data_IF_638559442411
#
_entry.id   IF_638559442411
#
_cell.length_a   1.000
_cell.length_b   1.000
_cell.length_c   1.000
_cell.angle_alpha   90.00
_cell.angle_beta   90.00
_cell.angle_gamma   90.00
#
_symmetry.space_group_name_H-M   'P 1'
#
loop_
_entity.id
_entity.type
_entity.pdbx_description
1 polymer ?
#
# COMPACT_ATOMS: atom_id res chain seq x y z
N UNK A 1 23.87 -1.27 7.86
CA UNK A 1 22.65 -1.91 7.21
C UNK A 1 21.71 -2.72 8.20
N UNK A 2 20.50 -2.36 8.92
CA UNK A 2 20.09 -3.85 8.87
C UNK A 2 19.92 -4.45 8.24
N UNK A 3 19.86 -6.23 8.48
CA UNK A 3 19.42 -7.17 7.61
C UNK A 3 18.02 -6.76 7.46
N UNK A 4 17.65 -6.82 6.20
CA UNK A 4 16.28 -6.02 5.73
C UNK A 4 15.10 -7.44 5.93
N UNK A 5 15.67 -8.79 6.12
CA UNK A 5 14.53 -9.66 6.70
C UNK A 5 13.96 -9.32 8.61
N UNK A 6 14.68 -8.74 8.92
CA UNK A 6 14.61 -8.22 10.28
C UNK A 6 13.39 -7.14 10.13
N UNK A 7 12.81 -6.44 8.90
CA UNK A 7 11.99 -5.86 8.42
C UNK A 7 10.69 -6.07 8.93
N UNK A 8 10.71 -7.27 8.36
CA UNK A 8 8.88 -8.23 8.62
C UNK A 8 8.95 -8.61 10.18
N UNK A 9 9.63 -8.58 10.85
CA UNK A 9 9.83 -8.26 12.76
C UNK A 9 9.25 -7.40 13.34
N UNK A 10 8.92 -6.35 12.22
CA UNK A 10 8.12 -4.95 12.99
C UNK A 10 6.42 -5.23 12.77
N UNK A 11 6.18 -6.56 12.08
CA UNK A 11 4.71 -6.48 11.77
C UNK A 11 4.10 -7.22 12.66
N UNK A 12 3.29 -6.44 13.27
CA UNK A 12 2.16 -7.36 14.38
C UNK A 12 1.60 -8.27 14.10
N UNK A 13 1.69 -9.55 15.08
CA UNK A 13 1.25 -10.38 14.49
C UNK A 13 0.12 -10.58 15.41
N UNK A 14 -0.94 -11.52 14.22
CA UNK A 14 -2.66 -11.59 14.61
C UNK A 14 -2.55 -12.50 16.22
N UNK A 15 -3.42 -11.97 16.91
CA UNK A 15 -3.40 -12.96 18.03
C UNK A 15 -4.38 -13.96 17.86
N UNK A 16 -3.97 -15.02 18.86
CA UNK A 16 -4.96 -16.32 18.61
C UNK A 16 -6.35 -16.01 18.28
N UNK A 17 -6.59 -14.86 19.36
CA UNK A 17 -8.45 -14.86 19.68
C UNK A 17 -9.19 -14.00 18.10
N UNK A 18 -8.21 -13.45 17.50
CA UNK A 18 -8.42 -12.46 16.73
C UNK A 18 -9.80 -12.19 15.86
N UNK A 19 -10.30 -11.25 15.76
CA UNK A 19 -11.30 -11.03 14.83
C UNK A 19 -11.28 -11.06 13.47
N UNK A 20 -12.03 -11.11 12.50
CA UNK A 20 -11.74 -10.13 10.99
C UNK A 20 -11.97 -8.37 11.10
N UNK A 21 -12.18 -7.85 11.51
CA UNK A 21 -12.75 -6.46 11.37
C UNK A 21 -11.44 -5.65 11.93
N UNK A 22 -10.25 -6.85 13.18
CA UNK A 22 -8.95 -6.46 13.29
C UNK A 22 -8.39 -5.52 12.39
N UNK A 23 -8.15 -6.40 11.93
CA UNK A 23 -7.22 -6.40 10.23
C UNK A 23 -8.01 -6.09 9.37
N UNK A 24 -8.91 -5.35 9.24
CA UNK A 24 -9.87 -5.00 7.96
C UNK A 24 -9.40 -4.07 6.95
N UNK A 25 -9.25 -4.36 5.54
CA UNK A 25 -8.54 -3.40 5.05
C UNK A 25 -9.98 -2.78 3.73
N UNK A 26 -9.97 -1.44 3.38
CA UNK A 26 -11.03 -1.28 2.64
C UNK A 26 -10.05 -0.55 0.93
N UNK A 27 -10.31 -1.21 0.12
CA UNK A 27 -9.77 -0.79 -1.05
C UNK A 27 -10.82 -0.04 -2.06
N UNK A 28 -10.31 1.17 -2.53
CA UNK A 28 -10.73 2.35 -2.72
C UNK A 28 -10.19 2.49 -4.39
N UNK A 29 -10.48 1.80 -5.33
CA UNK A 29 -9.28 1.65 -6.05
C UNK A 29 -10.34 1.11 -7.57
N UNK A 30 -9.33 1.20 -8.60
CA UNK A 30 -9.65 1.11 -10.23
C UNK A 30 -10.99 2.03 -10.85
N UNK A 31 -11.31 2.09 -12.13
CA UNK A 31 -12.55 2.93 -12.84
C UNK A 31 -12.95 1.73 -13.91
N UNK A 32 -13.35 2.08 -14.35
CA UNK A 32 -13.88 1.45 -16.05
C UNK A 32 -12.93 1.21 -16.70
N UNK A 33 -12.66 0.03 -16.93
CA UNK A 33 -11.20 -0.26 -18.09
C UNK A 33 -9.64 -0.70 -16.77
N UNK A 34 -9.62 -0.54 -15.54
CA UNK A 34 -8.71 -0.25 -14.80
C UNK A 34 -9.28 -1.18 -13.47
N UNK A 35 -10.40 -2.32 -13.52
CA UNK A 35 -10.37 -2.91 -12.42
C UNK A 35 -9.35 -4.08 -11.88
N UNK A 36 -8.34 -4.26 -13.04
CA UNK A 36 -7.39 -5.01 -12.55
C UNK A 36 -6.57 -4.71 -11.40
N UNK A 37 -6.05 -3.26 -11.31
CA UNK A 37 -5.65 -2.89 -10.52
C UNK A 37 -6.27 -3.02 -9.00
N UNK A 38 -7.52 -2.51 -8.79
CA UNK A 38 -8.20 -2.61 -7.22
C UNK A 38 -8.31 -3.90 -7.29
N UNK A 39 -8.19 -5.11 -8.07
CA UNK A 39 -8.92 -6.41 -7.96
C UNK A 39 -7.32 -7.10 -7.73
N UNK A 40 -5.66 -6.42 -8.26
CA UNK A 40 -4.90 -7.10 -7.47
C UNK A 40 -4.19 -6.45 -6.31
N UNK A 41 -4.82 -5.46 -5.98
CA UNK A 41 -4.89 -4.72 -4.32
C UNK A 41 -5.24 -5.26 -3.49
N UNK A 42 -6.79 -5.82 -3.30
CA UNK A 42 -7.52 -6.37 -2.96
C UNK A 42 -6.78 -8.18 -2.57
N UNK A 43 -6.87 -8.97 -3.51
CA UNK A 43 -5.87 -9.68 -3.79
C UNK A 43 -4.55 -9.98 -2.70
N UNK A 44 -3.72 -8.69 -3.08
CA UNK A 44 -2.30 -8.89 -2.26
C UNK A 44 -2.65 -8.71 -0.66
N UNK A 45 -3.79 -7.89 -0.82
CA UNK A 45 -4.14 -7.29 1.01
C UNK A 45 -4.13 -8.59 1.45
N UNK A 46 -5.85 -9.30 1.08
CA UNK A 46 -5.49 -10.37 1.57
C UNK A 46 -4.89 -12.05 1.96
N UNK A 47 -4.35 -11.71 0.90
CA UNK A 47 -2.93 -12.61 0.86
C UNK A 47 -1.83 -12.35 1.74
N UNK A 48 -1.57 -10.79 2.54
CA UNK A 48 -0.58 -10.28 3.61
C UNK A 48 -1.26 -9.91 5.14
N UNK A 49 -2.55 -11.15 4.46
CA UNK A 49 -3.50 -11.38 5.96
C UNK A 49 -4.30 -10.20 6.45
N UNK A 50 -4.61 -9.81 5.85
CA UNK A 50 -6.31 -8.83 6.15
C UNK A 50 -7.32 -10.14 6.42
N UNK A 51 -7.95 -9.52 7.52
CA UNK A 51 -9.41 -10.80 7.91
C UNK A 51 -10.39 -10.17 7.12
N UNK A 52 -10.05 -9.10 6.56
CA UNK A 52 -11.67 -8.69 5.70
C UNK A 52 -10.85 -7.71 4.76
N UNK A 53 -11.65 -7.63 3.58
CA UNK A 53 -11.52 -7.18 2.53
C UNK A 53 -12.58 -6.73 1.76
N UNK A 54 -12.65 -4.97 1.84
CA UNK A 54 -13.86 -4.77 1.17
C UNK A 54 -13.26 -4.25 -0.01
N UNK A 55 -13.57 -4.04 -0.93
CA UNK A 55 -13.71 -3.47 -2.80
C UNK A 55 -13.99 -2.60 -3.21
N UNK A 56 -14.27 -1.56 -3.40
CA UNK A 56 -15.36 -0.38 -4.37
C UNK A 56 -14.48 0.37 -5.29
N UNK A 57 -14.79 0.54 -6.49
CA UNK A 57 -14.64 0.85 -7.47
C UNK A 57 -15.68 2.05 -7.76
N UNK A 58 -15.17 3.60 -7.94
CA UNK A 58 -16.27 4.42 -8.26
C UNK A 58 -16.94 4.41 -9.48
N UNK A 59 -18.20 4.36 -9.09
CA UNK A 59 -19.29 4.42 -10.08
C UNK A 59 -19.46 3.13 -11.15
N UNK A 60 -18.52 1.90 -10.08
CA UNK A 60 -18.69 1.00 -11.12
C UNK A 60 -19.86 -0.37 -10.63
N UNK A 61 -20.85 -0.84 -12.07
CA UNK A 61 -22.06 -1.30 -11.94
C UNK A 61 -21.45 -2.82 -11.34
N UNK A 62 -20.85 -3.45 -12.10
CA UNK A 62 -20.13 -4.52 -11.43
C UNK A 62 -18.98 -5.15 -11.23
N UNK A 63 -18.35 -5.64 -10.60
CA UNK A 63 -16.89 -5.88 -10.67
C UNK A 63 -16.66 -7.65 -10.10
N UNK A 64 -16.36 -8.29 -11.10
CA UNK A 64 -15.90 -10.00 -10.99
C UNK A 64 -14.28 -9.61 -10.07
N UNK A 65 -14.43 -10.10 -8.57
CA UNK A 65 -13.70 -9.95 -7.37
C UNK A 65 -13.48 -10.83 -7.43
N UNK A 66 -12.42 -11.72 -6.40
CA UNK A 66 -11.96 -12.91 -5.54
C UNK A 66 -12.84 -13.15 -4.83
N UNK A 67 -13.32 -14.56 -4.61
CA UNK A 67 -14.74 -14.79 -3.79
C UNK A 67 -14.87 -14.02 -2.24
N UNK A 68 -13.91 -14.06 -2.11
CA UNK A 68 -13.27 -13.68 -0.17
C UNK A 68 -13.10 -12.17 -0.43
N UNK A 69 -13.57 -11.46 -1.70
CA UNK A 69 -13.60 -9.90 -1.39
C UNK A 69 -14.81 -9.09 -1.34
N UNK A 70 -15.25 -9.00 -0.39
CA UNK A 70 -16.95 -8.01 -0.04
C UNK A 70 -16.39 -7.00 -1.03
N UNK A 71 -17.61 -6.80 -2.31
CA UNK A 71 -17.72 -5.56 -3.37
C UNK A 71 -18.97 -4.54 -2.87
N UNK A 72 -18.56 -3.60 -2.65
CA UNK A 72 -19.67 -2.44 -2.48
C UNK A 72 -19.52 -1.34 -3.31
N UNK A 73 -20.13 -0.65 -3.70
CA UNK A 73 -20.66 0.14 -4.30
C UNK A 73 -20.17 1.68 -3.78
N UNK A 74 -20.06 2.40 -4.71
CA UNK A 74 -19.16 3.91 -4.33
C UNK A 74 -19.35 4.57 -5.35
N UNK A 75 -20.09 5.88 -4.69
CA UNK A 75 -20.61 6.90 -5.85
C UNK A 75 -19.01 7.78 -6.33
N UNK A 76 -19.19 8.96 -6.98
CA UNK A 76 -17.59 9.19 -7.77
C UNK A 76 -17.19 10.18 -6.83
N UNK A 77 -18.15 10.70 -6.02
CA UNK A 77 -17.58 11.67 -5.12
C UNK A 77 -16.95 11.17 -3.77
N UNK A 78 -16.99 9.80 -3.65
CA UNK A 78 -16.24 9.18 -2.21
C UNK A 78 -17.22 9.12 -1.16
N UNK A 79 -18.11 9.39 -1.15
CA UNK A 79 -18.99 9.42 -0.04
C UNK A 79 -18.63 8.34 1.01
N UNK A 80 -18.11 7.96 1.87
CA UNK A 80 -17.34 7.03 2.44
C UNK A 80 -18.29 6.88 4.03
N UNK A 81 -19.00 5.47 4.02
CA UNK A 81 -19.60 5.91 5.22
C UNK A 81 -19.04 4.59 5.75
N UNK A 82 -19.13 4.07 7.30
CA UNK A 82 -18.43 3.08 7.94
C UNK A 82 -16.86 2.89 8.08
N UNK A 83 -15.83 3.95 7.45
CA UNK A 83 -14.86 4.34 7.29
C UNK A 83 -13.83 3.65 8.67
N UNK A 84 -14.65 4.25 9.28
CA UNK A 84 -13.58 4.04 11.44
C UNK A 84 -13.89 2.29 11.21
N UNK A 85 -14.29 1.54 10.68
CA UNK A 85 -14.56 0.27 11.01
C UNK A 85 -12.97 -0.35 10.17
N UNK A 86 -12.51 0.14 9.13
CA UNK A 86 -11.54 -0.41 9.02
C UNK A 86 -10.07 0.05 9.82
N UNK A 87 -9.46 -1.22 9.46
CA UNK A 87 -7.88 -0.70 10.13
C UNK A 87 -6.96 0.10 9.21
N UNK A 88 -7.37 -0.01 8.25
CA UNK A 88 -6.78 0.93 6.75
C UNK A 88 -7.58 0.69 5.58
N UNK A 89 -6.96 1.86 4.61
CA UNK A 89 -7.72 2.25 3.41
C UNK A 89 -6.86 1.96 2.91
N UNK A 90 -6.78 1.31 1.58
CA UNK A 90 -6.11 1.43 -0.09
C UNK A 90 -6.41 2.08 -0.62
N UNK A 91 -5.61 3.47 -1.11
CA UNK A 91 -6.31 4.54 -1.92
C UNK A 91 -5.65 4.94 -3.10
N UNK A 92 -6.52 4.67 -4.77
CA UNK A 92 -6.12 5.34 -5.77
C UNK A 92 -5.56 4.23 -6.92
N UNK A 93 -5.01 3.01 -6.25
CA UNK A 93 -4.90 2.33 -7.76
C UNK A 93 -5.41 2.34 -9.07
N UNK A 94 -5.35 2.79 -10.49
CA UNK A 94 -6.13 2.49 -11.08
C UNK A 94 -7.13 3.42 -11.11
N UNK A 95 -7.83 4.33 -10.02
CA UNK A 95 -8.55 5.33 -9.97
C UNK A 95 -9.52 6.15 -10.79
N UNK A 96 -8.10 6.42 -11.93
CA UNK A 96 -8.28 7.67 -12.75
C UNK A 96 -8.16 8.57 -12.03
N UNK A 97 -8.81 9.47 -13.12
CA UNK A 97 -8.54 11.18 -12.89
C UNK A 97 -9.77 12.27 -13.19
N UNK A 98 -10.55 11.45 -13.15
CA UNK A 98 -12.19 11.91 -12.99
C UNK A 98 -12.58 13.19 -11.95
N UNK A 99 -12.24 14.38 -12.04
CA UNK A 99 -12.31 15.48 -10.95
C UNK A 99 -13.29 15.56 -10.07
N UNK A 100 -14.10 14.91 -10.17
CA UNK A 100 -15.04 14.30 -8.79
C UNK A 100 -14.64 13.17 -8.18
N UNK A 101 -14.09 12.19 -8.30
CA UNK A 101 -13.03 11.55 -7.86
C UNK A 101 -11.86 11.96 -7.27
N UNK A 102 -11.21 12.91 -7.98
CA UNK A 102 -10.02 13.61 -7.13
C UNK A 102 -10.52 14.54 -6.14
N UNK A 103 -11.37 14.89 -6.44
CA UNK A 103 -12.17 15.71 -4.80
C UNK A 103 -12.49 14.99 -3.88
N UNK A 104 -13.43 13.85 -3.86
CA UNK A 104 -13.46 12.64 -3.31
C UNK A 104 -12.40 12.51 -2.59
N UNK A 105 -11.58 11.95 -3.40
CA UNK A 105 -10.03 11.66 -2.56
C UNK A 105 -9.55 12.70 -1.62
N UNK A 106 -9.40 13.96 -2.14
CA UNK A 106 -8.98 15.33 -1.14
C UNK A 106 -10.14 15.38 -0.11
N UNK A 107 -11.09 15.27 0.14
CA UNK A 107 -12.22 15.04 0.65
C UNK A 107 -11.97 14.18 1.77
N UNK A 108 -11.75 12.47 1.48
CA UNK A 108 -11.38 11.50 2.46
C UNK A 108 -10.49 11.94 3.32
N UNK A 109 -9.35 12.12 2.38
CA UNK A 109 -7.62 12.31 3.44
C UNK A 109 -7.84 13.56 4.06
N UNK A 110 -8.44 14.33 4.13
CA UNK A 110 -8.78 15.60 4.85
C UNK A 110 -9.65 15.23 6.11
N UNK A 111 -10.04 14.15 6.10
CA UNK A 111 -11.28 13.60 6.80
C UNK A 111 -10.72 12.99 7.98
N UNK A 112 -10.43 11.53 7.32
CA UNK A 112 -9.79 10.33 8.10
C UNK A 112 -8.47 10.14 8.78
N UNK A 113 -9.25 9.48 9.76
CA UNK A 113 -7.75 9.50 11.04
C UNK A 113 -7.47 7.73 10.88
N UNK A 114 -8.02 6.77 10.00
CA UNK A 114 -7.75 5.74 9.39
C UNK A 114 -6.35 5.81 8.66
N UNK A 115 -5.50 4.41 9.40
CA UNK A 115 -4.22 4.36 8.60
C UNK A 115 -4.44 4.56 6.64
N UNK A 116 -3.62 5.03 5.40
CA UNK A 116 -3.74 4.80 4.82
C UNK A 116 -2.28 4.45 3.81
N UNK A 117 -2.82 4.29 2.74
CA UNK A 117 -1.67 4.13 1.33
C UNK A 117 -2.26 4.37 0.51
N UNK A 118 -1.26 5.48 -0.45
CA UNK A 118 -2.04 6.26 -1.55
C UNK A 118 -1.07 5.88 -2.78
N UNK A 119 -1.19 5.21 -3.74
CA UNK A 119 -1.20 4.73 -4.69
C UNK A 119 -1.36 5.23 -6.06
N UNK A 120 -0.93 5.35 -7.42
CA UNK A 120 -1.10 5.29 -8.61
C UNK A 120 -1.79 6.38 -8.77
N UNK A 121 -2.91 6.79 -9.23
CA UNK A 121 -3.87 8.07 -9.66
C UNK A 121 -4.20 8.68 -8.44
N UNK A 122 -3.82 7.90 -7.12
CA UNK A 122 -4.81 8.58 -6.29
C UNK A 122 -3.82 9.57 -5.64
N UNK A 123 -2.36 9.73 -5.90
CA UNK A 123 -1.18 10.82 -5.87
C UNK A 123 -1.80 11.68 -6.49
N UNK A 124 -2.11 12.02 -7.70
CA UNK A 124 -2.65 12.98 -8.04
C UNK A 124 -3.38 14.06 -7.55
N UNK A 125 -4.07 13.46 -6.15
CA UNK A 125 -4.53 14.44 -5.70
C UNK A 125 -4.11 15.03 -4.50
N UNK A 126 -2.87 14.95 -4.38
CA UNK A 126 -1.55 15.28 -3.37
C UNK A 126 -1.05 16.63 -3.37
N UNK A 127 -1.09 17.24 -4.91
CA UNK A 127 -0.82 18.70 -5.16
C UNK A 127 -1.14 19.43 -4.20
N UNK A 128 -0.50 20.53 -3.57
CA UNK A 128 -0.37 21.26 -2.57
C UNK A 128 -1.17 20.73 -1.37
N UNK A 129 -0.99 19.45 -1.15
CA UNK A 129 -1.75 18.70 -0.20
C UNK A 129 -0.88 18.50 0.91
N UNK A 130 -1.22 18.57 2.52
CA UNK A 130 -0.21 17.89 3.54
C UNK A 130 -1.27 17.56 4.74
N UNK A 131 -0.96 16.33 5.15
CA UNK A 131 -1.49 15.64 6.09
C UNK A 131 -1.25 16.47 7.52
N UNK A 132 -2.39 15.78 8.20
CA UNK A 132 -2.22 16.63 10.04
C UNK A 132 -1.75 15.63 10.57
N UNK A 133 -0.54 16.05 11.43
CA UNK A 133 0.37 15.83 11.78
C UNK A 133 -0.43 14.32 12.72
N UNK A 134 -1.28 14.47 13.46
CA UNK A 134 -2.06 12.94 13.79
C UNK A 134 -2.15 11.59 13.25
N UNK A 135 -1.53 12.07 11.71
CA UNK A 135 -1.99 10.96 10.76
C UNK A 135 -1.08 10.27 9.72
N UNK A 136 0.17 11.31 10.32
CA UNK A 136 1.67 11.41 9.18
C UNK A 136 1.61 10.30 9.59
N UNK A 137 2.04 9.90 10.33
CA UNK A 137 2.98 8.30 11.02
C UNK A 137 2.21 6.63 10.58
N UNK A 138 0.95 7.10 9.71
CA UNK A 138 -0.06 6.03 9.68
C UNK A 138 -0.43 6.02 8.19
N UNK A 139 0.43 7.53 7.12
CA UNK A 139 -0.13 7.77 5.75
C UNK A 139 1.12 7.14 5.38
N UNK A 140 0.80 6.59 4.27
CA UNK A 140 2.33 5.84 3.56
C UNK A 140 1.87 6.57 2.02
N UNK A 141 2.70 6.97 1.28
CA UNK A 141 2.85 7.46 -0.30
C UNK A 141 3.59 6.67 -1.39
N UNK A 142 3.49 6.08 -2.56
CA UNK A 142 4.09 4.77 -2.93
C UNK A 142 4.62 5.74 -4.61
N UNK A 143 5.02 6.75 -4.61
CA UNK A 143 5.52 7.31 -5.72
C UNK A 143 6.68 6.78 -6.30
N UNK A 144 6.02 6.66 -7.76
CA UNK A 144 7.58 6.46 -8.94
C UNK A 144 8.04 7.32 -9.00
N UNK A 145 9.07 7.49 -10.15
CA UNK A 145 9.93 9.26 -10.57
C UNK A 145 8.32 10.05 -10.86
N UNK A 146 7.82 9.32 -11.71
CA UNK A 146 6.69 10.49 -12.51
C UNK A 146 5.87 10.68 -11.97
N UNK A 147 5.42 10.35 -11.01
CA UNK A 147 4.06 10.44 -10.10
C UNK A 147 4.93 11.09 -8.72
N UNK A 148 5.66 10.95 -8.36
CA UNK A 148 7.08 12.51 -7.43
C UNK A 148 7.04 13.35 -8.20
N UNK A 149 6.95 13.45 -9.67
CA UNK A 149 7.47 14.63 -10.04
C UNK A 149 5.41 15.89 -10.56
N UNK A 150 4.38 14.61 -10.51
CA UNK A 150 3.34 15.10 -10.71
C UNK A 150 2.89 15.99 -9.52
N UNK A 151 3.35 15.23 -7.87
CA UNK A 151 3.02 15.91 -6.75
C UNK A 151 3.45 16.91 -6.55
N UNK A 152 5.29 17.25 -7.30
CA UNK A 152 6.00 18.12 -6.77
C UNK A 152 6.21 19.08 -7.60
N UNK A 153 5.78 19.08 -8.31
CA UNK A 153 6.37 19.95 -9.99
C UNK A 153 7.69 19.72 -10.39
N UNK A 154 8.59 18.88 -9.54
CA UNK A 154 10.24 18.85 -9.62
C UNK A 154 10.41 17.31 -10.03
N UNK A 155 11.31 17.03 -11.21
CA UNK A 155 11.90 15.30 -10.84
C UNK A 155 12.79 15.31 -9.52
N UNK A 156 12.47 13.97 -9.45
CA UNK A 156 13.37 13.31 -8.43
C UNK A 156 15.44 13.45 -9.08
N UNK A 157 16.18 13.71 -8.24
CA UNK A 157 17.54 14.32 -8.25
C UNK A 157 18.27 12.65 -8.15
N UNK A 158 19.50 12.86 -8.03
CA UNK A 158 20.23 11.80 -8.16
C UNK A 158 20.56 11.61 -7.07
N UNK A 159 20.02 12.14 -6.01
CA UNK A 159 20.40 11.69 -4.96
C UNK A 159 18.54 11.42 -4.26
N UNK A 160 18.23 10.10 -4.38
CA UNK A 160 16.52 10.20 -4.13
C UNK A 160 16.56 9.61 -2.75
N UNK A 161 17.37 9.78 -1.91
CA UNK A 161 17.21 9.96 -0.43
C UNK A 161 16.69 11.06 -0.16
N UNK A 162 17.15 12.33 -0.46
CA UNK A 162 16.97 13.38 0.07
C UNK A 162 15.70 14.14 -0.57
N UNK A 163 15.57 13.34 -1.97
CA UNK A 163 14.46 13.45 -2.32
C UNK A 163 12.74 12.67 -1.86
N UNK A 164 13.21 11.92 -1.21
CA UNK A 164 11.85 11.19 -0.56
C UNK A 164 11.74 11.83 0.55
N UNK A 165 12.93 12.25 1.65
CA UNK A 165 12.40 12.86 2.36
C UNK A 165 12.13 14.21 2.52
N UNK A 166 12.41 15.07 1.64
CA UNK A 166 11.91 16.59 1.27
C UNK A 166 10.48 15.80 0.99
N UNK A 167 9.82 15.45 0.03
CA UNK A 167 8.64 14.74 -0.42
C UNK A 167 7.74 14.47 1.49
N UNK A 168 8.30 13.75 1.70
CA UNK A 168 7.83 13.22 2.90
C UNK A 168 7.85 14.67 4.29
N UNK A 169 8.39 15.00 3.95
CA UNK A 169 8.60 16.53 5.17
C UNK A 169 7.77 17.49 4.54
N UNK A 170 7.43 17.48 3.46
CA UNK A 170 6.53 18.39 2.81
C UNK A 170 4.93 18.53 3.19
N UNK A 171 4.54 16.82 2.84
CA UNK A 171 3.19 16.45 2.70
C UNK A 171 3.03 15.77 3.94
N UNK A 172 3.88 15.62 5.36
CA UNK A 172 3.57 15.16 6.23
C UNK A 172 2.89 13.55 6.35
N UNK A 173 4.11 12.88 5.66
CA UNK A 173 3.56 11.51 6.00
C UNK A 173 4.85 10.95 5.12
N UNK A 174 4.56 9.26 5.00
CA UNK A 174 5.77 8.09 4.86
C UNK A 174 5.71 8.71 3.21
N UNK A 175 6.81 8.19 2.61
CA UNK A 175 7.28 8.21 1.14
C UNK A 175 7.71 7.23 1.00
N UNK A 176 7.74 6.31 -0.03
CA UNK A 176 7.97 4.92 -0.40
C UNK A 176 8.21 5.39 -1.96
N UNK A 177 9.18 5.90 -2.12
CA UNK A 177 9.99 5.98 -3.42
C UNK A 177 10.26 4.77 -4.47
N UNK A 178 9.56 4.80 -5.58
CA UNK A 178 9.63 3.36 -6.45
C UNK A 178 10.74 3.29 -7.10
N UNK A 179 12.10 1.90 -7.38
CA UNK A 179 12.64 2.72 -8.21
C UNK A 179 13.83 1.34 -7.90
N UNK A 180 15.48 1.28 -8.72
CA UNK A 180 16.09 0.04 -8.68
C UNK A 180 16.33 0.15 -7.13
N UNK A 181 16.58 0.65 -6.33
CA UNK A 181 16.76 0.63 -5.20
C UNK A 181 15.16 1.41 -4.49
N UNK A 182 14.84 1.02 -4.38
CA UNK A 182 13.58 1.80 -3.23
C UNK A 182 13.85 2.39 -2.11
N UNK A 183 13.39 3.47 -2.07
CA UNK A 183 13.57 4.86 -0.61
C UNK A 183 12.48 4.59 0.19
N UNK A 184 12.28 4.01 1.33
CA UNK A 184 10.94 4.88 2.15
C UNK A 184 11.67 5.83 3.46
N UNK A 185 11.02 6.99 3.43
CA UNK A 185 11.20 8.18 4.60
C UNK A 185 10.26 8.34 5.04
N UNK A 186 10.28 8.83 6.06
CA UNK A 186 9.60 9.61 7.03
C UNK A 186 9.71 11.01 7.26
N UNK A 187 8.33 11.62 7.47
CA UNK A 187 8.54 13.23 8.17
C UNK A 187 9.42 13.40 8.96
N UNK A 188 10.03 12.76 9.72
CA UNK A 188 10.49 12.56 11.18
C UNK A 188 12.10 12.35 10.71
N UNK A 189 12.33 12.21 9.71
CA UNK A 189 13.36 12.11 9.33
C UNK A 189 14.44 10.81 9.35
N UNK A 190 13.47 9.25 9.39
CA UNK A 190 13.79 8.57 9.20
C UNK A 190 14.21 7.89 7.62
N UNK A 191 15.38 6.83 7.09
CA UNK A 191 15.48 6.50 5.95
C UNK A 191 16.02 5.05 6.08
N UNK A 192 15.26 4.39 4.92
CA UNK A 192 15.43 3.42 4.81
C UNK A 192 15.47 2.42 3.34
N UNK A 193 16.60 1.91 2.62
CA UNK A 193 16.80 1.52 0.97
C UNK A 193 17.05 0.15 1.06
N UNK A 194 15.95 0.04 0.00
CA UNK A 194 15.52 -1.36 0.27
C UNK A 194 15.82 -1.53 -1.05
N UNK A 195 16.54 -2.90 -1.22
CA UNK A 195 17.65 -3.60 -2.22
C UNK A 195 17.55 -4.89 -2.66
N UNK A 196 15.54 -4.85 -2.63
CA UNK A 196 15.17 -6.62 -2.92
C UNK A 196 14.22 -6.17 -4.55
N UNK A 197 14.26 -7.51 -5.31
CA UNK A 197 13.79 -7.30 -6.22
C UNK A 197 14.66 -7.12 -7.80
N UNK A 198 14.23 -7.30 -8.60
CA UNK A 198 14.36 -6.99 -9.98
C UNK A 198 13.67 -6.55 -11.14
N UNK A 199 13.99 -6.69 -11.97
CA UNK A 199 13.53 -5.94 -13.34
C UNK A 199 11.98 -6.26 -13.48
N UNK A 200 12.02 -7.75 -13.31
CA UNK A 200 10.64 -8.73 -12.86
C UNK A 200 9.78 -7.88 -12.78
N UNK A 201 10.07 -6.95 -11.69
CA UNK A 201 8.81 -5.96 -11.11
C UNK A 201 8.50 -5.30 -11.81
N UNK A 202 8.80 -4.59 -13.61
CA UNK A 202 8.70 -3.88 -13.99
C UNK A 202 7.81 -3.84 -15.40
N UNK A 203 6.35 -4.71 -14.27
CA UNK A 203 5.23 -5.41 -14.97
C UNK A 203 4.34 -4.30 -14.95
N UNK A 204 2.88 -4.14 -15.48
CA UNK A 204 1.97 -3.56 -15.18
C UNK A 204 1.40 -3.97 -13.79
N UNK A 205 0.96 -3.66 -12.68
CA UNK A 205 0.18 -4.02 -11.64
C UNK A 205 0.81 -4.29 -10.65
N UNK A 206 2.40 -4.38 -10.70
CA UNK A 206 3.30 -4.76 -9.66
C UNK A 206 3.22 -3.68 -8.43
N UNK A 207 2.67 -2.48 -8.61
CA UNK A 207 2.71 -1.31 -7.74
C UNK A 207 1.02 -1.54 -6.71
N UNK A 208 0.23 -1.91 -7.74
CA UNK A 208 -0.85 -2.44 -7.04
C UNK A 208 -1.33 -3.85 -6.12
N UNK A 209 -0.25 -4.60 -6.36
CA UNK A 209 -0.09 -5.90 -5.40
C UNK A 209 1.06 -4.76 -4.11
N UNK A 210 1.88 -4.38 -4.33
CA UNK A 210 2.80 -3.77 -3.15
C UNK A 210 1.96 -3.08 -2.29
N UNK A 211 0.93 -2.11 -2.88
CA UNK A 211 -0.23 -1.43 -2.42
C UNK A 211 -0.93 -2.03 -1.52
N UNK A 212 -1.33 -3.56 -1.78
CA UNK A 212 -2.09 -4.38 -1.27
C UNK A 212 -1.48 -5.07 0.06
N UNK A 213 -0.12 -5.21 -0.16
CA UNK A 213 0.76 -5.44 0.72
C UNK A 213 1.07 -4.56 2.12
N UNK A 214 0.91 -2.93 1.71
CA UNK A 214 1.68 -2.32 2.49
C UNK A 214 -0.22 -2.19 3.28
N UNK A 215 -1.03 -1.95 2.84
CA UNK A 215 -2.55 -2.16 3.17
C UNK A 215 -2.96 -2.93 4.03
N UNK A 216 -2.26 -4.18 4.04
CA UNK A 216 -2.81 -5.11 4.97
C UNK A 216 -1.65 -5.18 6.33
N UNK A 217 -0.68 -4.65 6.06
CA UNK A 217 0.55 -4.55 7.05
C UNK A 217 0.02 -2.88 8.07
N UNK A 218 -0.67 -1.92 7.37
CA UNK A 218 -1.07 -1.36 8.33
C UNK A 218 -2.14 -1.75 9.10
N UNK A 219 -3.20 -2.57 8.28
CA UNK A 219 -4.46 -3.09 8.65
C UNK A 219 -4.01 -4.01 10.31
N UNK A 220 -2.93 -4.34 10.42
CA UNK A 220 -2.50 -5.05 11.60
C UNK A 220 -1.75 -4.21 12.14
N UNK A 221 -1.57 -3.09 12.33
CA UNK A 221 -1.42 -2.05 13.75
C UNK A 221 0.39 -2.04 13.25
N UNK A 222 1.06 -1.85 11.99
CA UNK A 222 2.12 -1.68 11.54
C UNK A 222 2.01 0.14 11.23
N UNK A 223 3.23 0.67 11.66
CA UNK A 223 3.75 2.17 11.66
C UNK A 223 3.63 2.21 10.34
N UNK A 224 3.48 2.98 9.43
CA UNK A 224 3.16 3.81 8.18
C UNK A 224 4.87 3.48 7.35
N UNK A 225 5.95 3.98 8.62
CA UNK A 225 7.31 3.38 8.49
C UNK A 225 7.66 1.91 7.65
N UNK A 226 7.18 1.10 8.82
CA UNK A 226 7.31 -0.19 8.82
C UNK A 226 7.10 -0.85 7.89
N UNK A 227 5.45 -0.79 7.53
CA UNK A 227 4.58 -1.46 6.92
C UNK A 227 4.89 -0.87 5.46
N UNK A 228 5.98 0.28 5.23
CA UNK A 228 6.30 0.56 3.79
C UNK A 228 7.37 -0.18 3.53
N UNK A 229 8.50 -0.28 4.74
CA UNK A 229 9.70 -0.67 4.58
C UNK A 229 9.52 -2.35 4.26
N UNK A 230 8.77 -2.70 5.03
CA UNK A 230 8.39 -4.72 5.16
C UNK A 230 7.77 -5.01 3.82
N UNK A 231 6.96 -3.97 3.45
CA UNK A 231 6.17 -4.42 2.40
C UNK A 231 6.92 -4.28 1.16
N UNK A 232 7.99 -3.20 0.85
CA UNK A 232 8.91 -2.67 -0.29
C UNK A 232 9.80 -4.16 -0.38
N UNK A 233 10.70 -4.90 1.15
CA UNK A 233 11.15 -5.75 1.17
C UNK A 233 10.58 -7.23 0.74
N UNK A 234 9.33 -7.61 1.03
CA UNK A 234 8.71 -8.87 0.62
C UNK A 234 8.08 -9.14 -0.67
N UNK A 235 7.46 -7.52 -1.02
CA UNK A 235 7.40 -7.45 -2.48
C UNK A 235 8.62 -8.05 -3.52
N UNK A 236 9.81 -7.21 -3.14
CA UNK A 236 10.96 -7.50 -3.73
C UNK A 236 11.42 -9.24 -4.09
N UNK A 237 11.33 -9.99 -2.58
CA UNK A 237 11.67 -11.22 -2.39
C UNK A 237 10.71 -12.28 -2.86
N UNK A 238 9.30 -11.90 -3.08
CA UNK A 238 8.27 -12.79 -4.02
C UNK A 238 8.84 -13.22 -5.43
N UNK A 239 10.03 -12.59 -6.21
CA UNK A 239 10.78 -13.12 -7.05
C UNK A 239 11.53 -13.96 -7.02
N UNK A 240 12.11 -14.22 -5.81
CA UNK A 240 12.85 -15.55 -4.94
C UNK A 240 11.74 -16.87 -5.25
N UNK A 241 10.79 -16.90 -5.68
CA UNK A 241 9.67 -17.89 -5.94
C UNK A 241 9.49 -18.19 -7.15
N UNK A 242 9.76 -17.12 -8.50
CA UNK A 242 8.67 -16.78 -9.62
C UNK A 242 9.85 -17.00 -10.45
N UNK A 243 9.58 -17.81 -11.61
CA UNK A 243 10.65 -17.91 -12.52
C UNK A 243 11.14 -16.20 -13.28
N UNK A 244 12.21 -16.68 -13.74
CA UNK A 244 13.44 -15.69 -13.98
C UNK A 244 12.67 -14.89 -15.50
N UNK A 245 11.28 -15.07 -16.33
CA UNK A 245 10.55 -14.68 -17.84
C UNK A 245 9.46 -14.71 -17.11
N UNK A 246 8.11 -14.00 -17.88
CA UNK A 246 6.63 -13.89 -18.27
C UNK A 246 6.44 -13.43 -17.24
N UNK A 247 6.93 -13.40 -16.18
CA UNK A 247 5.92 -12.80 -14.38
C UNK A 247 6.04 -11.64 -15.10
N UNK A 248 4.23 -11.76 -14.48
CA UNK A 248 3.05 -10.49 -14.60
C UNK A 248 2.50 -10.40 -13.26
N UNK A 249 1.62 -9.09 -12.83
CA UNK A 249 1.38 -9.04 -11.54
C UNK A 249 0.34 -9.84 -11.01
N UNK A 250 -0.33 -10.45 -11.13
CA UNK A 250 -0.91 -11.77 -10.56
C UNK A 250 -0.57 -12.94 -10.18
N UNK A 251 1.11 -12.88 -10.38
CA UNK A 251 1.75 -14.42 -9.75
C UNK A 251 2.32 -13.44 -8.57
N UNK A 252 2.18 -12.67 -8.19
CA UNK A 252 2.94 -12.26 -7.49
C UNK A 252 2.35 -12.24 -5.76
N UNK A 253 0.78 -12.71 -6.00
CA UNK A 253 0.19 -12.90 -4.42
C UNK A 253 0.38 -13.85 -4.22
N UNK A 254 0.31 -15.41 -5.03
CA UNK A 254 0.43 -16.75 -4.79
C UNK A 254 1.52 -17.04 -4.07
N UNK A 255 2.89 -16.57 -3.94
CA UNK A 255 3.59 -17.18 -2.76
C UNK A 255 3.73 -15.99 -1.69
N UNK A 256 2.62 -15.32 -1.55
CA UNK A 256 3.00 -14.17 -0.38
C UNK A 256 2.56 -14.91 1.05
N UNK A 257 1.62 -16.01 1.53
CA UNK A 257 1.39 -16.49 2.48
C UNK A 257 2.66 -17.07 2.81
N UNK A 258 3.55 -17.98 2.16
CA UNK A 258 4.22 -19.42 2.31
C UNK A 258 5.39 -18.28 2.73
N UNK A 259 6.25 -16.92 1.61
CA UNK A 259 6.68 -16.06 2.28
C UNK A 259 7.04 -15.42 3.25
N UNK A 260 5.80 -15.18 3.89
CA UNK A 260 5.61 -13.93 5.00
C UNK A 260 5.84 -15.05 6.38
N UNK A 261 5.57 -16.45 6.31
CA UNK A 261 5.50 -17.46 7.29
C UNK A 261 7.57 -17.71 7.56
N UNK A 262 7.76 -17.90 6.09
CA UNK A 262 9.15 -17.95 6.22
C UNK A 262 10.20 -16.83 7.17
N UNK A 263 9.33 -15.92 6.73
CA UNK A 263 10.34 -14.73 7.01
C UNK A 263 9.66 -14.35 8.79
N UNK A 264 9.05 -15.46 9.61
CA UNK A 264 8.66 -15.24 10.90
C UNK A 264 7.01 -14.51 11.07
N UNK A 265 6.51 -13.88 9.89
CA UNK A 265 5.43 -13.16 10.18
C UNK A 265 3.99 -14.01 10.75
N UNK A 266 3.61 -13.76 12.13
CA UNK A 266 2.56 -14.84 12.43
C UNK A 266 3.18 -16.04 13.78
N UNK A 267 4.49 -16.12 13.20
CA UNK A 267 5.45 -17.06 13.85
C UNK A 267 5.22 -17.03 15.81
N UNK A 268 4.19 -18.09 16.13
CA UNK A 268 3.97 -17.73 17.08
C UNK A 268 5.52 -18.24 18.33
N UNK A 269 5.88 -17.19 18.81
CA UNK A 269 7.13 -17.27 19.77
C UNK A 269 6.42 -18.61 20.49
N UNK A 270 6.24 -20.15 20.35
CA UNK A 270 6.37 -21.09 21.30
C UNK A 270 7.31 -20.21 22.90
N UNK A 271 6.11 -19.59 23.32
CA UNK A 271 7.21 -19.23 24.86
C UNK A 271 7.04 -20.61 25.57
N UNK A 272 8.63 -21.09 25.62
CA UNK A 272 8.86 -21.93 26.54
C UNK A 272 8.77 -21.54 27.53
N UNK A 273 7.99 -22.58 28.13
CA UNK A 273 7.36 -22.37 29.80
C UNK A 273 7.96 -23.08 30.51
#
# INVERSE_FOLDING_TARGET
>A
MRDQSELLKSIPSRPLDAHKWQSACWVIAGSPGMEGAAILSARAAQRSGAGYVRLSIPNAEFVEAPLEVVVTRIEKDLQVEDEERFASLILGPGIGSDPLVMKGVRRLLQKTRTPVIIDGDGLKALRNFSFKKEVSASTVLTPHDGEFESITGKKVTKDREQSALRLAETVGAVVLLKGPTTVVASSEGQIEKIKAGDQRLATAGSGDVLSGIIGAFLARGATGFDAASAGAFIHGELLSELPKTGVVAGDLDEPLPRLLERFGVDSQKENDE
#
